data_IF_329309199066
#
_entry.id   IF_329309199066
#
_cell.length_a   1.000
_cell.length_b   1.000
_cell.length_c   1.000
_cell.angle_alpha   90.00
_cell.angle_beta   90.00
_cell.angle_gamma   90.00
#
_symmetry.space_group_name_H-M   'P 1'
#
loop_
_entity.id
_entity.type
_entity.pdbx_description
1 polymer ?
#
# COMPACT_ATOMS: atom_id res chain seq x y z
N UNK A 1 51.29 -4.18 21.40
CA UNK A 1 50.57 -4.12 19.73
C UNK A 1 48.99 -4.35 19.97
N UNK A 2 48.18 -3.28 19.70
CA UNK A 2 46.56 -3.13 19.69
C UNK A 2 46.18 -4.49 19.45
N UNK A 3 44.86 -4.79 20.43
CA UNK A 3 43.93 -5.80 20.51
C UNK A 3 43.44 -6.46 19.13
N UNK A 4 42.96 -5.39 18.58
CA UNK A 4 42.69 -5.83 17.03
C UNK A 4 43.92 -6.25 16.16
N UNK A 5 45.19 -5.50 16.57
CA UNK A 5 45.74 -6.03 15.18
C UNK A 5 46.46 -7.28 15.74
N UNK A 6 46.18 -7.77 17.11
CA UNK A 6 46.16 -9.15 17.20
C UNK A 6 45.62 -10.29 17.13
N UNK A 7 44.33 -9.52 17.00
CA UNK A 7 43.42 -10.75 16.12
C UNK A 7 43.35 -10.78 14.99
N UNK A 8 43.89 -9.85 14.53
CA UNK A 8 44.26 -10.29 12.99
C UNK A 8 44.84 -11.07 12.26
N UNK A 9 46.31 -10.79 13.31
CA UNK A 9 47.34 -11.86 12.69
C UNK A 9 47.37 -13.32 13.19
N UNK A 10 46.06 -13.25 14.76
CA UNK A 10 45.95 -14.67 14.35
C UNK A 10 44.84 -15.52 13.31
N UNK A 11 45.56 -15.67 12.23
CA UNK A 11 45.05 -16.32 11.19
C UNK A 11 45.29 -18.22 11.16
N UNK A 12 43.87 -18.96 10.69
CA UNK A 12 44.35 -20.61 10.78
C UNK A 12 43.91 -21.33 9.79
N UNK A 13 44.56 -22.46 9.24
CA UNK A 13 43.41 -23.07 8.41
C UNK A 13 42.59 -23.22 7.78
N UNK A 14 41.74 -23.16 8.84
CA UNK A 14 39.94 -22.73 8.79
C UNK A 14 39.50 -21.38 8.49
N UNK A 15 40.16 -20.51 8.57
CA UNK A 15 39.67 -19.24 8.17
C UNK A 15 39.86 -19.35 6.25
N UNK A 16 40.11 -19.95 5.50
CA UNK A 16 40.33 -20.09 4.14
C UNK A 16 38.87 -20.33 3.69
N UNK A 17 38.07 -20.94 4.37
CA UNK A 17 36.37 -20.84 4.23
C UNK A 17 35.64 -19.84 4.43
N UNK A 18 36.09 -18.65 5.04
CA UNK A 18 35.03 -17.40 5.98
C UNK A 18 35.91 -15.96 4.80
N UNK A 19 37.16 -16.33 4.40
CA UNK A 19 38.00 -14.83 4.48
C UNK A 19 39.21 -15.47 3.30
N UNK A 20 39.13 -16.40 3.10
CA UNK A 20 40.03 -16.98 1.65
C UNK A 20 39.91 -16.22 0.76
N UNK A 21 40.35 -15.57 -0.07
CA UNK A 21 40.49 -14.87 -1.39
C UNK A 21 38.79 -14.16 -1.03
N UNK A 22 38.88 -13.12 -0.60
CA UNK A 22 37.72 -12.38 0.21
C UNK A 22 36.36 -11.67 -1.58
N UNK A 23 35.28 -12.31 -1.73
CA UNK A 23 34.48 -11.82 -2.95
C UNK A 23 33.73 -10.69 -2.53
N UNK A 24 33.46 -10.16 -0.98
CA UNK A 24 32.58 -9.32 -0.19
C UNK A 24 33.51 -8.56 0.28
N UNK A 25 33.30 -7.09 0.80
CA UNK A 25 33.37 -6.76 1.87
C UNK A 25 32.25 -5.84 2.28
N UNK A 26 31.92 -5.75 4.17
CA UNK A 26 31.66 -4.86 4.89
C UNK A 26 31.44 -3.73 4.50
N UNK A 27 32.41 -2.65 4.67
CA UNK A 27 33.11 -1.52 4.95
C UNK A 27 33.01 -1.16 3.22
N UNK A 28 32.73 -1.24 2.26
CA UNK A 28 32.45 -0.71 1.10
C UNK A 28 31.21 -1.54 0.38
N UNK A 29 30.14 -0.42 0.54
CA UNK A 29 28.51 -1.15 -0.56
C UNK A 29 28.81 -0.16 -1.70
N UNK A 30 28.26 -0.95 -2.80
CA UNK A 30 28.46 -0.31 -3.66
C UNK A 30 26.53 -0.35 -4.04
N UNK A 31 26.20 0.83 -4.62
CA UNK A 31 24.70 1.01 -4.50
C UNK A 31 24.76 1.10 -5.74
N UNK A 32 23.49 0.91 -6.12
CA UNK A 32 23.09 0.61 -7.46
C UNK A 32 22.24 1.65 -7.89
N UNK A 33 22.50 2.11 -9.26
CA UNK A 33 21.87 3.49 -9.72
C UNK A 33 20.45 3.01 -10.17
N UNK A 34 19.04 3.85 -10.09
CA UNK A 34 17.87 3.57 -10.26
C UNK A 34 17.05 4.29 -11.71
N UNK A 35 16.37 4.29 -11.77
CA UNK A 35 15.63 5.66 -12.93
C UNK A 35 15.41 6.49 -12.02
N UNK A 36 14.97 7.81 -12.66
CA UNK A 36 14.35 8.65 -12.17
C UNK A 36 12.70 8.45 -12.30
N UNK A 37 12.09 8.70 -11.07
CA UNK A 37 10.65 8.27 -10.91
C UNK A 37 9.76 9.67 -9.81
N UNK A 38 8.80 9.70 -9.82
CA UNK A 38 8.71 10.69 -8.77
C UNK A 38 7.58 10.42 -8.67
N UNK A 39 6.58 10.10 -6.99
CA UNK A 39 5.69 9.91 -6.36
C UNK A 39 4.60 10.90 -5.86
N UNK A 40 3.08 10.94 -6.18
CA UNK A 40 2.41 11.80 -5.86
C UNK A 40 1.15 10.95 -5.69
N UNK A 41 0.41 11.34 -4.26
CA UNK A 41 -1.01 10.92 -4.19
C UNK A 41 -2.00 11.29 -4.35
N UNK A 42 -3.10 11.79 -5.28
CA UNK A 42 -4.05 11.99 -5.65
C UNK A 42 -5.30 11.43 -5.28
N UNK A 43 -6.58 12.12 -4.59
CA UNK A 43 -7.66 11.67 -4.76
C UNK A 43 -8.25 11.63 -6.08
N UNK A 44 -9.32 10.53 -5.95
CA UNK A 44 -10.16 9.70 -7.05
C UNK A 44 -11.65 9.85 -6.72
N UNK A 45 -12.05 10.50 -7.50
CA UNK A 45 -13.59 10.64 -7.46
C UNK A 45 -14.52 9.13 -7.50
N UNK A 46 -15.13 9.84 -6.48
CA UNK A 46 -16.00 8.63 -6.37
C UNK A 46 -17.49 8.74 -6.44
N UNK A 47 -18.03 7.57 -7.63
CA UNK A 47 -19.15 7.38 -8.11
C UNK A 47 -20.22 6.46 -7.60
N UNK A 48 -21.31 7.29 -6.52
CA UNK A 48 -22.28 7.07 -5.77
C UNK A 48 -22.41 8.09 -4.80
N UNK A 49 -23.56 7.12 -3.95
CA UNK A 49 -23.70 7.82 -2.66
C UNK A 49 -23.20 7.01 -1.82
N UNK A 50 -22.07 7.79 -0.73
CA UNK A 50 -22.02 7.40 0.47
C UNK A 50 -22.60 7.17 1.68
N UNK A 51 -22.92 5.53 1.75
CA UNK A 51 -23.74 5.61 2.77
C UNK A 51 -23.80 3.79 3.11
N UNK A 52 -24.03 3.93 4.64
CA UNK A 52 -23.90 2.63 5.03
C UNK A 52 -24.67 1.51 4.24
N UNK A 53 -24.25 0.60 3.88
CA UNK A 53 -24.76 -0.47 2.86
C UNK A 53 -24.91 -0.27 1.50
N UNK A 54 -24.19 1.02 0.98
CA UNK A 54 -24.40 0.99 -0.35
C UNK A 54 -22.78 0.60 -0.94
N UNK A 55 -22.95 0.69 -2.21
CA UNK A 55 -22.14 0.36 -3.14
C UNK A 55 -21.20 1.31 -4.20
N UNK A 56 -20.09 1.66 -3.82
CA UNK A 56 -19.76 2.46 -4.41
C UNK A 56 -18.65 2.21 -5.41
N UNK A 57 -18.52 2.67 -6.62
CA UNK A 57 -17.35 2.45 -7.88
C UNK A 57 -16.68 3.82 -7.55
N UNK A 58 -15.15 3.85 -8.03
CA UNK A 58 -14.22 4.46 -8.38
C UNK A 58 -13.54 4.08 -9.41
N UNK A 59 -13.69 5.05 -10.51
CA UNK A 59 -12.71 4.90 -11.51
C UNK A 59 -11.31 5.85 -11.48
N UNK A 60 -10.15 5.00 -12.00
CA UNK A 60 -8.78 5.44 -11.71
C UNK A 60 -8.55 6.61 -12.87
N UNK A 61 -8.43 7.46 -11.84
CA UNK A 61 -7.91 8.64 -13.13
C UNK A 61 -6.23 8.19 -14.04
N UNK A 62 -6.11 8.78 -14.86
CA UNK A 62 -4.66 8.36 -15.46
C UNK A 62 -4.20 9.40 -15.23
N UNK A 63 -3.97 9.84 -14.49
CA UNK A 63 -2.74 10.99 -13.86
C UNK A 63 -1.31 10.68 -13.89
N UNK A 64 -1.35 9.16 -13.63
CA UNK A 64 0.45 8.58 -13.51
C UNK A 64 0.55 7.22 -14.62
N UNK A 65 1.87 7.17 -14.66
CA UNK A 65 2.14 5.74 -15.44
C UNK A 65 1.91 4.75 -14.99
N UNK A 66 2.14 4.77 -13.66
CA UNK A 66 1.86 3.53 -12.77
C UNK A 66 1.23 3.65 -11.67
N UNK A 67 0.32 2.83 -11.04
CA UNK A 67 -0.39 2.79 -10.11
C UNK A 67 -0.39 1.93 -8.78
N UNK A 68 0.49 2.27 -7.59
CA UNK A 68 0.94 1.84 -6.71
C UNK A 68 0.00 1.59 -4.75
N UNK A 69 0.47 2.09 -4.31
CA UNK A 69 -1.17 2.30 -3.14
C UNK A 69 -2.05 2.67 -2.84
N UNK A 70 -3.09 2.02 -2.62
CA UNK A 70 -4.47 2.98 -2.48
C UNK A 70 -4.70 2.99 -1.14
N UNK A 71 -5.55 4.11 -0.89
CA UNK A 71 -5.83 4.44 0.84
C UNK A 71 -7.80 4.63 0.65
N UNK A 72 -8.61 4.41 1.74
CA UNK A 72 -9.67 4.49 1.65
C UNK A 72 -10.02 5.33 2.72
N UNK A 73 -10.27 6.88 3.07
CA UNK A 73 -10.87 7.10 3.84
C UNK A 73 -12.16 7.27 4.18
N UNK A 74 -12.52 6.98 5.50
CA UNK A 74 -13.82 6.99 5.56
C UNK A 74 -14.33 7.91 7.31
N UNK A 75 -15.27 8.59 6.93
CA UNK A 75 -15.58 9.54 7.87
C UNK A 75 -16.81 9.12 8.71
N UNK A 76 -17.08 9.13 9.73
CA UNK A 76 -18.14 7.59 10.52
C UNK A 76 -17.88 8.49 11.78
N UNK A 77 -19.72 8.03 12.42
CA UNK A 77 -19.79 8.25 13.93
C UNK A 77 -19.85 7.57 15.00
N UNK A 78 -18.88 5.89 14.27
CA UNK A 78 -19.39 5.11 15.33
C UNK A 78 -18.25 5.18 17.11
N UNK A 79 -18.70 5.12 18.06
CA UNK A 79 -18.07 4.95 19.48
C UNK A 79 -17.05 3.80 19.39
N UNK A 80 -17.37 2.77 18.73
CA UNK A 80 -16.55 1.89 19.36
C UNK A 80 -16.01 1.15 17.82
N UNK A 81 -14.66 0.65 18.04
CA UNK A 81 -13.00 -0.11 16.68
C UNK A 81 -13.89 -0.21 15.91
N UNK A 82 -14.54 0.65 14.86
CA UNK A 82 -14.45 -0.12 13.06
C UNK A 82 -13.81 0.60 12.21
N UNK A 83 -12.80 -0.28 11.71
CA UNK A 83 -12.20 0.24 10.75
C UNK A 83 -11.81 -0.53 9.55
N UNK A 84 -11.37 -1.72 9.55
CA UNK A 84 -11.58 -2.53 8.49
C UNK A 84 -12.93 -3.26 8.50
N UNK A 85 -13.64 -3.41 9.60
CA UNK A 85 -14.93 -3.42 9.33
C UNK A 85 -16.50 -2.62 9.17
N UNK A 86 -15.77 -1.39 8.51
CA UNK A 86 -16.60 -0.41 8.04
C UNK A 86 -16.39 -1.17 6.47
N UNK A 87 -15.98 -1.69 6.09
CA UNK A 87 -15.95 -2.33 4.47
C UNK A 87 -16.22 -3.95 4.10
N UNK A 88 -17.09 -4.55 3.75
CA UNK A 88 -17.89 -5.35 3.77
C UNK A 88 -16.60 -6.04 2.92
N UNK A 89 -16.55 -5.72 1.62
CA UNK A 89 -15.56 -6.38 0.33
C UNK A 89 -15.42 -4.73 -0.43
N UNK A 90 -13.89 -5.29 -1.12
CA UNK A 90 -12.87 -4.05 -2.11
C UNK A 90 -13.01 -5.02 -3.28
N UNK A 91 -13.47 -4.89 -4.59
CA UNK A 91 -12.97 -5.37 -6.02
C UNK A 91 -12.75 -4.73 -6.40
N UNK A 92 -11.16 -5.31 -7.04
CA UNK A 92 -10.51 -4.35 -8.22
C UNK A 92 -11.21 -4.41 -9.67
N UNK A 93 -11.00 -4.16 -10.45
CA UNK A 93 -12.32 -4.37 -11.84
C UNK A 93 -11.19 -3.65 -12.76
N UNK A 94 -10.33 -4.40 -14.07
CA UNK A 94 -9.97 -3.93 -14.91
C UNK A 94 -10.52 -4.62 -15.72
N UNK A 95 -11.10 -3.52 -16.89
CA UNK A 95 -11.66 -3.50 -18.55
C UNK A 95 -13.02 -4.73 -18.19
N UNK A 96 -13.63 -4.63 -17.57
CA UNK A 96 -14.80 -4.78 -16.95
C UNK A 96 -14.45 -6.50 -16.64
N UNK A 97 -13.35 -7.34 -16.15
CA UNK A 97 -13.25 -8.01 -15.39
C UNK A 97 -12.95 -7.76 -13.89
N UNK A 98 -13.02 -8.77 -12.99
CA UNK A 98 -12.62 -8.66 -11.77
C UNK A 98 -11.21 -9.77 -11.74
N UNK A 99 -10.56 -8.91 -11.07
CA UNK A 99 -9.21 -9.67 -11.00
C UNK A 99 -9.00 -10.02 -9.55
N UNK A 100 -9.51 -9.03 -8.67
CA UNK A 100 -9.13 -9.92 -7.38
C UNK A 100 -10.26 -9.30 -6.28
N UNK A 101 -10.49 -9.49 -5.12
CA UNK A 101 -12.05 -9.33 -4.32
C UNK A 101 -10.88 -9.38 -2.85
N UNK A 102 -11.10 -8.03 -2.11
CA UNK A 102 -11.05 -8.44 -0.66
C UNK A 102 -12.11 -8.45 0.55
N UNK A 103 -12.09 -8.92 1.44
CA UNK A 103 -13.21 -8.42 2.71
C UNK A 103 -12.35 -7.86 3.95
N UNK A 104 -13.52 -6.97 4.13
CA UNK A 104 -12.46 -6.36 5.63
C UNK A 104 -12.10 -7.25 6.52
N UNK A 105 -13.11 -8.49 6.79
CA UNK A 105 -12.57 -9.24 7.93
C UNK A 105 -11.19 -10.13 7.12
N UNK A 106 -11.09 -10.52 6.21
CA UNK A 106 -9.71 -10.65 5.34
C UNK A 106 -8.47 -10.10 5.84
N UNK A 107 -8.94 -8.30 5.37
CA UNK A 107 -7.64 -7.71 5.54
C UNK A 107 -7.14 -7.46 7.04
N UNK A 108 -8.47 -7.53 7.86
CA UNK A 108 -7.89 -7.62 9.03
C UNK A 108 -6.96 -8.83 9.46
N UNK A 109 -7.54 -9.84 9.41
CA UNK A 109 -6.47 -11.56 9.47
C UNK A 109 -4.94 -10.95 9.28
N UNK A 110 -5.00 -10.57 7.91
CA UNK A 110 -3.95 -10.30 6.80
C UNK A 110 -3.25 -9.78 7.78
N UNK A 111 -3.11 -8.57 7.92
CA UNK A 111 -2.60 -7.30 8.72
C UNK A 111 -2.07 -7.93 10.08
N UNK A 112 -3.12 -8.82 10.83
CA UNK A 112 -2.45 -9.55 12.29
C UNK A 112 -1.49 -10.40 11.69
N UNK A 113 -1.65 -10.75 10.79
CA UNK A 113 -0.59 -12.16 10.64
C UNK A 113 0.66 -11.44 10.02
N UNK A 114 0.68 -10.70 9.56
CA UNK A 114 1.65 -9.98 8.03
C UNK A 114 2.69 -8.94 9.20
N UNK A 115 1.82 -7.74 9.56
CA UNK A 115 2.90 -7.01 10.47
C UNK A 115 3.52 -6.86 12.07
N UNK A 116 4.58 -6.74 11.90
CA UNK A 116 5.13 -6.71 12.46
C UNK A 116 4.60 -5.85 14.14
N UNK A 117 5.01 -6.29 15.18
CA UNK A 117 4.10 -4.98 16.32
C UNK A 117 4.44 -3.86 16.32
N UNK A 118 5.53 -2.78 15.75
CA UNK A 118 5.05 -1.58 15.17
C UNK A 118 4.28 -1.35 14.06
N UNK A 119 4.39 -1.94 13.14
CA UNK A 119 3.37 -1.55 12.50
C UNK A 119 2.07 -1.99 12.44
N UNK A 120 1.72 -2.83 13.28
CA UNK A 120 0.28 -3.30 13.76
C UNK A 120 -0.20 -2.38 14.83
N UNK A 121 1.01 -1.04 15.60
CA UNK A 121 0.40 -0.20 16.46
C UNK A 121 -0.09 0.93 15.60
N UNK A 122 0.87 1.43 14.38
CA UNK A 122 0.47 2.12 13.43
C UNK A 122 -0.54 2.05 12.66
N UNK A 123 -0.93 0.89 12.50
CA UNK A 123 -2.27 0.64 11.73
C UNK A 123 -3.15 0.97 12.56
N UNK A 124 -3.27 0.34 13.50
CA UNK A 124 -4.02 0.61 14.93
C UNK A 124 -4.62 1.84 14.73
N UNK A 125 -3.77 3.01 14.89
CA UNK A 125 -3.97 4.16 15.18
C UNK A 125 -4.22 5.12 13.49
N UNK A 126 -4.45 4.28 12.86
CA UNK A 126 -4.71 4.54 11.33
C UNK A 126 -6.06 4.23 11.06
N UNK A 127 -6.57 3.18 11.52
CA UNK A 127 -7.84 2.37 11.69
C UNK A 127 -8.66 2.79 12.98
N UNK A 128 -8.60 2.71 13.74
CA UNK A 128 -9.13 3.34 15.09
C UNK A 128 -8.63 4.49 15.55
N UNK A 129 -10.01 5.38 15.64
CA UNK A 129 -10.12 6.42 16.63
C UNK A 129 -10.15 5.86 18.00
N UNK A 130 -8.67 5.67 18.76
CA UNK A 130 -9.00 5.91 19.82
C UNK A 130 -8.50 7.14 19.93
N UNK A 131 -8.91 7.70 21.48
CA UNK A 131 -8.46 9.25 21.93
C UNK A 131 -7.04 9.64 21.71
N UNK A 132 -6.27 8.70 21.69
CA UNK A 132 -4.50 9.57 21.49
C UNK A 132 -4.68 9.07 20.40
N UNK A 133 -5.37 9.29 19.29
CA UNK A 133 -4.90 10.01 17.64
C UNK A 133 -5.51 11.03 17.63
N UNK A 134 -4.38 11.90 17.08
CA UNK A 134 -4.34 13.45 17.22
C UNK A 134 -5.85 13.99 16.15
N UNK A 135 -6.24 13.12 15.70
CA UNK A 135 -7.65 13.07 15.27
C UNK A 135 -8.74 13.91 16.92
N UNK A 136 -9.19 14.95 16.06
CA UNK A 136 -9.55 16.14 17.29
C UNK A 136 -10.70 15.79 17.82
N UNK A 137 -10.78 15.43 19.50
CA UNK A 137 -11.74 15.80 19.88
C UNK A 137 -13.29 16.91 19.37
N UNK A 138 -13.41 17.24 18.46
CA UNK A 138 -14.12 17.87 17.80
C UNK A 138 -15.82 17.14 17.64
N UNK A 139 -16.56 18.36 17.70
CA UNK A 139 -18.23 17.57 17.54
C UNK A 139 -18.48 17.20 16.15
N UNK A 140 -17.48 16.28 15.61
CA UNK A 140 -17.68 15.70 13.96
C UNK A 140 -17.05 14.85 13.86
N UNK A 141 -17.55 13.67 13.78
CA UNK A 141 -17.57 12.62 12.90
C UNK A 141 -15.81 11.82 13.34
N UNK A 142 -15.17 10.36 13.45
CA UNK A 142 -14.35 9.59 13.56
C UNK A 142 -13.83 9.66 12.15
N UNK A 143 -12.19 9.91 12.03
CA UNK A 143 -11.98 9.48 10.19
C UNK A 143 -11.03 8.27 10.68
N UNK A 144 -11.31 7.54 9.51
CA UNK A 144 -10.14 5.71 9.39
C UNK A 144 -9.92 5.93 8.47
N UNK A 145 -8.32 5.82 8.16
CA UNK A 145 -7.59 5.39 6.48
C UNK A 145 -7.14 3.94 6.69
N UNK A 146 -8.14 3.40 5.96
CA UNK A 146 -8.01 1.87 5.32
C UNK A 146 -6.73 1.78 4.48
N UNK A 147 -5.36 0.82 4.29
CA UNK A 147 -4.82 0.65 3.10
C UNK A 147 -5.25 -0.59 2.98
N UNK A 148 -5.23 -0.47 1.54
CA UNK A 148 -5.77 -1.89 0.27
C UNK A 148 -4.63 -2.40 0.50
N UNK A 149 -4.74 -3.86 0.50
CA UNK A 149 -3.77 -4.72 0.13
C UNK A 149 -3.59 -5.19 -0.98
N UNK A 150 -3.86 -4.64 -2.59
CA UNK A 150 -4.12 -5.56 -3.85
C UNK A 150 -2.18 -6.03 -3.71
N UNK A 151 -2.26 -6.78 -5.04
CA UNK A 151 -1.03 -7.15 -5.18
C UNK A 151 0.08 -5.80 -5.55
N UNK A 152 -0.47 -4.96 -6.16
CA UNK A 152 0.03 -3.66 -6.98
C UNK A 152 0.37 -2.94 -6.02
N UNK A 153 -0.04 -2.86 -4.02
CA UNK A 153 -0.18 -2.05 -3.24
C UNK A 153 0.70 -2.43 -2.54
N UNK A 154 1.83 -3.80 -2.59
CA UNK A 154 2.56 -4.24 -1.10
C UNK A 154 3.70 -4.25 -1.85
N UNK A 155 3.61 -4.35 -2.89
CA UNK A 155 5.30 -4.15 -3.84
C UNK A 155 5.30 -3.09 -4.86
N UNK A 156 6.21 -2.08 -4.54
CA UNK A 156 6.57 -1.08 -5.52
C UNK A 156 7.26 -1.60 -7.07
N UNK A 157 7.55 -2.45 -7.10
CA UNK A 157 7.85 -3.88 -8.35
C UNK A 157 6.86 -4.54 -9.22
N UNK A 158 5.47 -4.19 -8.50
CA UNK A 158 4.24 -5.21 -8.68
C UNK A 158 3.58 -3.55 -9.02
N UNK A 159 3.62 -2.57 -9.28
CA UNK A 159 2.87 -1.45 -9.39
C UNK A 159 1.88 -1.60 -10.95
N UNK A 160 0.62 -1.63 -10.65
CA UNK A 160 -0.14 -1.84 -11.89
C UNK A 160 0.02 -0.41 -12.98
N UNK A 161 0.98 -1.08 -14.31
CA UNK A 161 1.10 -0.06 -15.06
C UNK A 161 -0.38 0.33 -16.23
N UNK A 162 -0.49 1.46 -15.49
CA UNK A 162 -1.93 2.30 -16.22
C UNK A 162 -1.45 2.97 -17.74
N UNK A 163 -0.22 2.88 -18.04
CA UNK A 163 0.23 3.58 -19.23
C UNK A 163 0.18 2.09 -20.73
N UNK A 164 0.41 0.56 -20.02
CA UNK A 164 0.00 -0.38 -20.54
C UNK A 164 -1.24 -0.91 -20.69
N UNK A 165 -2.61 -0.22 -19.93
CA UNK A 165 -3.55 -0.62 -19.99
C UNK A 165 -4.54 0.59 -21.15
N UNK A 166 -4.36 1.04 -21.89
CA UNK A 166 -4.46 2.22 -22.60
C UNK A 166 -5.87 1.99 -22.90
N UNK A 167 -6.72 0.39 -23.43
CA UNK A 167 -8.13 0.40 -23.34
C UNK A 167 -8.51 -0.01 -22.13
N UNK A 168 -8.16 0.00 -21.30
CA UNK A 168 -8.74 -1.01 -19.82
C UNK A 168 -9.11 0.08 -18.70
N UNK A 169 -10.09 0.31 -18.41
CA UNK A 169 -10.20 1.13 -17.47
C UNK A 169 -9.91 0.60 -15.90
N UNK A 170 -9.24 0.54 -15.13
CA UNK A 170 -9.12 0.15 -13.81
C UNK A 170 -10.39 1.08 -12.67
N UNK A 171 -11.14 0.21 -12.41
CA UNK A 171 -12.25 0.56 -11.60
C UNK A 171 -12.12 -0.26 -10.01
N UNK A 172 -12.35 0.61 -9.08
CA UNK A 172 -12.52 -0.26 -7.70
C UNK A 172 -13.28 -0.13 -7.03
N UNK A 173 -14.19 -1.37 -6.57
CA UNK A 173 -15.51 -0.95 -6.76
C UNK A 173 -15.58 -1.42 -5.12
N UNK A 174 -16.00 -0.52 -3.62
CA UNK A 174 -16.36 -0.84 -2.45
C UNK A 174 -17.96 -0.95 -2.00
N UNK A 175 -17.63 -1.72 -1.06
CA UNK A 175 -19.26 -2.26 -0.41
C UNK A 175 -19.04 -1.85 0.80
N UNK A 176 -20.15 -0.50 1.68
CA UNK A 176 -19.60 -0.06 3.06
C UNK A 176 -20.73 -0.85 3.63
N UNK A 177 -20.21 -1.42 4.98
CA UNK A 177 -21.19 -2.39 6.00
C UNK A 177 -22.29 -1.91 5.88
N UNK A 178 -23.03 -2.69 6.61
CA UNK A 178 -24.42 -2.25 7.17
C UNK A 178 -24.88 -1.73 8.60
N UNK A 179 -23.98 -2.18 8.77
CA UNK A 179 -23.91 -2.43 11.01
C UNK A 179 -24.74 -2.01 11.64
N UNK A 180 -25.24 -1.90 12.53
CA UNK A 180 -26.48 -1.53 13.15
C UNK A 180 -25.66 -0.74 14.05
N UNK A 181 -25.42 1.13 14.21
CA UNK A 181 -25.34 2.01 14.87
C UNK A 181 -23.91 2.60 14.67
N UNK A 182 -23.59 2.07 13.07
CA UNK A 182 -22.32 2.82 12.02
C UNK A 182 -23.37 3.64 11.57
N UNK A 183 -23.07 4.84 11.31
CA UNK A 183 -23.03 5.81 9.87
C UNK A 183 -21.95 6.28 9.42
N UNK A 184 -22.19 5.82 8.26
CA UNK A 184 -20.98 6.80 7.33
C UNK A 184 -21.11 7.92 6.41
N UNK A 185 -20.45 8.71 6.84
CA UNK A 185 -21.10 10.43 6.63
C UNK A 185 -20.50 10.83 5.59
N UNK A 186 -19.12 10.04 4.87
CA UNK A 186 -18.16 10.55 4.01
C UNK A 186 -17.11 9.39 3.66
N UNK A 187 -16.99 9.52 2.21
CA UNK A 187 -15.88 8.48 2.05
C UNK A 187 -14.89 9.04 0.78
N UNK A 188 -13.32 9.10 0.95
CA UNK A 188 -12.40 9.60 -0.11
C UNK A 188 -11.71 8.46 -0.25
N UNK A 189 -11.09 8.35 -2.17
CA UNK A 189 -10.14 7.22 -2.09
C UNK A 189 -8.82 7.92 -2.57
N UNK A 190 -7.76 7.91 -2.05
CA UNK A 190 -6.26 7.88 -2.49
C UNK A 190 -5.66 7.53 -3.11
N UNK A 191 -5.45 7.52 -4.28
CA UNK A 191 -4.30 6.65 -5.47
C UNK A 191 -2.51 7.33 -5.27
N UNK A 192 -1.84 6.44 -5.08
CA UNK A 192 -0.50 6.81 -5.15
C UNK A 192 0.37 6.62 -6.82
N UNK A 193 0.67 7.67 -7.44
CA UNK A 193 0.82 7.90 -8.66
C UNK A 193 2.13 7.42 -8.72
N UNK A 194 3.07 6.88 -9.60
CA UNK A 194 3.89 6.91 -10.45
C UNK A 194 4.34 7.64 -11.74
N UNK A 195 5.28 8.33 -11.74
CA UNK A 195 5.50 8.78 -13.06
C UNK A 195 6.93 8.12 -13.07
N UNK A 196 7.29 8.11 -14.33
CA UNK A 196 8.19 7.72 -15.30
C UNK A 196 8.84 8.69 -16.20
N UNK A 197 9.98 8.49 -15.81
CA UNK A 197 10.87 9.07 -17.23
C UNK A 197 11.15 8.82 -18.48
N UNK A 198 10.83 9.26 -19.33
CA UNK A 198 10.33 9.06 -20.61
C UNK A 198 10.66 7.67 -21.64
N UNK A 199 12.35 7.37 -21.00
CA UNK A 199 12.66 6.25 -21.98
C UNK A 199 12.20 5.54 -21.05
N UNK A 200 11.69 5.24 -19.67
CA UNK A 200 11.00 3.83 -19.21
C UNK A 200 9.85 3.93 -19.24
N UNK A 201 8.77 4.98 -19.36
CA UNK A 201 7.71 4.95 -19.93
C UNK A 201 7.46 4.31 -21.15
N UNK A 202 8.31 4.76 -22.14
CA UNK A 202 7.75 4.44 -23.54
C UNK A 202 8.05 2.66 -23.08
N UNK A 203 8.67 2.35 -22.57
CA UNK A 203 9.42 0.75 -22.41
C UNK A 203 7.89 -0.34 -21.90
N UNK A 204 7.64 0.89 -20.67
CA UNK A 204 6.05 0.29 -20.20
C UNK A 204 5.07 0.45 -21.16
N UNK A 205 5.03 1.20 -22.22
CA UNK A 205 4.11 1.14 -23.34
C UNK A 205 4.15 0.22 -24.14
N UNK A 206 4.93 -0.55 -24.58
CA UNK A 206 5.70 -1.10 -25.64
C UNK A 206 5.95 -2.43 -25.62
N UNK A 207 6.25 -2.95 -24.64
CA UNK A 207 6.70 -4.36 -24.17
C UNK A 207 5.49 -4.92 -23.30
N UNK A 208 5.23 -6.06 -23.64
CA UNK A 208 4.73 -7.09 -22.87
C UNK A 208 5.23 -7.31 -21.29
N UNK A 209 4.04 -6.88 -20.16
CA UNK A 209 4.31 -7.51 -19.37
C UNK A 209 3.63 -8.85 -18.59
N UNK A 210 4.27 -9.34 -17.59
CA UNK A 210 3.95 -10.49 -16.92
C UNK A 210 3.93 -10.27 -15.26
N UNK A 211 3.10 -10.50 -14.73
CA UNK A 211 3.00 -9.91 -13.39
C UNK A 211 2.44 -11.16 -12.76
#
# INVERSE_FOLDING_TARGET
MGGGLMQLVAYGAQDIYLTGNPQITFFKVVYRRHTNFAVESIEQTINGSVASGSKVSVTVARNGDLLSRMYVEISHTAASTLGFDLIDYVEVEVGGQVIDKHYGSWMKIWCDLTHTVDKKKMLDGMVCSNNDCGCGTGANGHVSVIPLQFWFCRNPGLALPLIALQYHEVKLNIKFCSATGTSIDGAEVWCDYIFLDTDERRRFAQVSHEY
#
